data_IF_256219079223
#
_entry.id   IF_256219079223
#
_cell.length_a   1.000
_cell.length_b   1.000
_cell.length_c   1.000
_cell.angle_alpha   90.00
_cell.angle_beta   90.00
_cell.angle_gamma   90.00
#
_symmetry.space_group_name_H-M   'P 1'
#
loop_
_entity.id
_entity.type
_entity.pdbx_description
1 polymer ?
#
# COMPACT_ATOMS: atom_id res chain seq x y z
N UNK A 1 -13.02 16.44 -11.81
CA UNK A 1 -12.58 17.32 -10.17
C UNK A 1 -11.28 16.31 -9.83
N UNK A 2 -9.98 17.52 -9.64
CA UNK A 2 -8.80 16.71 -9.51
C UNK A 2 -9.22 16.46 -7.20
N UNK A 3 -8.86 15.39 -7.52
CA UNK A 3 -8.67 14.95 -5.98
C UNK A 3 -7.08 15.23 -5.69
N UNK A 4 -7.48 15.91 -4.56
CA UNK A 4 -5.66 16.13 -3.98
C UNK A 4 -5.12 14.67 -3.68
N UNK A 5 -4.07 14.71 -3.81
CA UNK A 5 -3.27 13.10 -3.59
C UNK A 5 -1.62 13.57 -3.35
N UNK A 6 -1.59 12.69 -1.66
CA UNK A 6 0.20 13.00 -1.67
C UNK A 6 0.89 11.43 -1.48
N UNK A 7 1.86 11.55 -1.75
CA UNK A 7 2.63 10.47 -1.43
C UNK A 7 4.00 10.84 -0.75
N UNK A 8 3.62 9.54 0.06
CA UNK A 8 5.55 9.55 1.18
C UNK A 8 6.15 8.48 1.07
N UNK A 9 7.11 9.01 0.41
CA UNK A 9 8.16 7.97 -0.06
C UNK A 9 9.45 8.17 0.68
N UNK A 10 10.05 6.49 0.81
CA UNK A 10 11.31 6.43 1.53
C UNK A 10 12.57 6.69 0.84
N UNK A 11 13.35 7.32 1.48
CA UNK A 11 14.93 7.49 0.61
C UNK A 11 15.41 6.43 0.01
N UNK A 12 15.34 6.34 -1.46
CA UNK A 12 16.15 5.73 -2.32
C UNK A 12 14.92 4.78 -2.79
N UNK A 13 13.72 5.36 -2.85
CA UNK A 13 12.43 4.46 -3.51
C UNK A 13 12.35 5.29 -5.28
N UNK A 14 12.27 4.44 -5.71
CA UNK A 14 12.06 4.66 -7.34
C UNK A 14 10.63 4.65 -8.09
N UNK A 15 9.77 5.43 -8.20
CA UNK A 15 8.69 5.97 -8.04
C UNK A 15 8.37 6.10 -9.63
N UNK A 16 7.27 5.14 -10.30
CA UNK A 16 7.03 5.22 -11.34
C UNK A 16 5.71 5.65 -11.94
N UNK A 17 4.57 6.65 -12.28
CA UNK A 17 3.77 7.20 -12.93
C UNK A 17 3.38 6.66 -14.12
N UNK A 18 1.72 6.22 -14.15
CA UNK A 18 0.85 6.35 -14.83
C UNK A 18 0.05 6.85 -14.95
N UNK A 19 -0.35 7.82 -15.93
CA UNK A 19 -1.09 8.43 -16.51
C UNK A 19 -2.51 8.05 -17.02
N UNK A 20 -3.52 7.45 -17.16
CA UNK A 20 -4.36 7.41 -17.76
C UNK A 20 -6.10 8.17 -18.24
N UNK A 21 -5.80 8.26 -19.10
CA UNK A 21 -7.31 9.14 -19.36
C UNK A 21 -8.25 8.29 -18.80
N UNK A 22 -9.66 9.30 -18.42
CA UNK A 22 -10.51 8.14 -18.29
C UNK A 22 -11.52 7.53 -18.87
N UNK A 23 -11.29 7.84 -20.19
CA UNK A 23 -11.87 6.74 -21.06
C UNK A 23 -10.76 6.05 -22.03
N UNK A 24 -9.63 5.80 -21.54
CA UNK A 24 -8.73 4.94 -22.21
C UNK A 24 -9.03 3.29 -21.91
N UNK A 25 -9.16 3.09 -20.54
CA UNK A 25 -9.47 2.06 -19.86
C UNK A 25 -10.51 2.18 -18.50
N UNK A 26 -10.94 0.54 -18.71
CA UNK A 26 -12.29 0.60 -17.53
C UNK A 26 -11.26 0.33 -16.16
N UNK A 27 -11.05 1.15 -15.85
CA UNK A 27 -10.38 0.74 -13.88
C UNK A 27 -11.63 0.76 -13.10
N UNK A 28 -11.57 0.33 -11.54
CA UNK A 28 -12.38 -0.14 -10.97
C UNK A 28 -12.71 1.99 -10.04
N UNK A 29 -14.12 1.65 -9.77
CA UNK A 29 -14.31 3.17 -9.26
C UNK A 29 -13.93 3.48 -8.31
N UNK A 30 -13.53 2.83 -7.52
CA UNK A 30 -12.98 3.36 -5.75
C UNK A 30 -11.24 2.73 -6.10
N UNK A 31 -10.65 4.17 -5.35
CA UNK A 31 -9.30 3.94 -5.09
C UNK A 31 -8.81 2.42 -4.51
N UNK A 32 -7.86 1.82 -5.34
CA UNK A 32 -7.67 0.12 -5.34
C UNK A 32 -6.51 0.35 -5.18
N UNK A 33 -5.25 -0.82 -4.84
CA UNK A 33 -4.54 -1.49 -4.71
C UNK A 33 -4.46 -2.15 -5.97
N UNK A 34 -3.92 -2.46 -6.96
CA UNK A 34 -3.53 -4.05 -8.07
C UNK A 34 -2.37 -4.65 -7.56
N UNK A 35 -2.17 -5.77 -7.69
CA UNK A 35 -0.86 -6.66 -7.82
C UNK A 35 -0.66 -6.67 -9.08
N UNK A 36 0.74 -6.09 -9.64
CA UNK A 36 0.70 -6.26 -10.97
C UNK A 36 1.82 -7.01 -11.40
N UNK A 37 1.07 -7.77 -12.74
CA UNK A 37 1.97 -9.13 -12.97
C UNK A 37 3.19 -8.30 -12.87
N UNK A 38 4.13 -9.71 -13.59
CA UNK A 38 5.61 -9.34 -13.97
C UNK A 38 5.48 -8.74 -15.44
N UNK A 39 4.35 -9.07 -16.44
CA UNK A 39 4.21 -8.65 -17.67
C UNK A 39 3.42 -7.08 -17.34
N UNK A 40 2.91 -6.85 -16.79
CA UNK A 40 2.32 -5.35 -16.77
C UNK A 40 3.66 -4.02 -16.42
N UNK A 41 4.39 -4.91 -15.01
CA UNK A 41 5.40 -4.43 -14.67
C UNK A 41 6.48 -4.12 -15.77
N UNK A 42 6.81 -4.90 -16.48
CA UNK A 42 7.97 -4.93 -17.92
C UNK A 42 7.11 -3.89 -18.82
N UNK A 43 6.09 -4.30 -19.32
CA UNK A 43 5.16 -3.00 -19.96
C UNK A 43 5.51 -1.32 -19.88
N UNK A 44 5.08 -1.46 -18.23
CA UNK A 44 5.33 -0.16 -17.89
C UNK A 44 6.25 0.79 -17.27
N UNK A 45 7.57 -0.06 -17.28
CA UNK A 45 8.84 0.11 -17.43
C UNK A 45 9.69 0.45 -18.93
N UNK A 46 8.54 -0.43 -19.65
CA UNK A 46 9.50 -0.44 -20.91
C UNK A 46 9.27 1.23 -21.56
N UNK A 47 7.39 1.28 -21.09
CA UNK A 47 6.44 2.72 -21.78
C UNK A 47 7.02 3.77 -21.25
N UNK A 48 7.98 3.52 -19.99
CA UNK A 48 8.08 4.87 -19.42
C UNK A 48 9.79 5.48 -19.84
N UNK A 49 10.12 4.97 -19.90
CA UNK A 49 11.64 5.11 -21.04
C UNK A 49 11.39 5.68 -22.35
N UNK A 50 10.31 5.27 -23.03
CA UNK A 50 10.15 5.97 -24.35
C UNK A 50 10.03 7.91 -24.29
N UNK A 51 10.42 7.77 -25.58
CA UNK A 51 10.26 9.41 -25.74
C UNK A 51 9.15 9.43 -26.42
N UNK A 52 8.23 10.93 -26.41
CA UNK A 52 7.03 11.29 -26.89
C UNK A 52 6.94 10.69 -28.68
N UNK A 53 7.88 10.97 -29.55
CA UNK A 53 8.33 9.99 -30.87
C UNK A 53 7.98 8.75 -31.10
N UNK A 54 8.58 8.10 -29.52
CA UNK A 54 8.51 6.81 -29.85
C UNK A 54 7.13 5.97 -29.71
N UNK A 55 6.57 6.84 -28.50
CA UNK A 55 4.97 6.64 -27.98
C UNK A 55 3.58 6.87 -29.23
N UNK A 56 4.23 7.64 -30.35
CA UNK A 56 3.12 7.64 -30.95
C UNK A 56 3.50 6.66 -32.29
N UNK A 57 4.43 5.76 -32.53
CA UNK A 57 4.76 4.91 -32.91
C UNK A 57 4.15 3.23 -32.88
N UNK A 58 3.82 2.64 -34.17
CA UNK A 58 2.15 2.15 -33.63
C UNK A 58 2.98 0.47 -33.21
N UNK A 59 4.04 0.17 -32.93
CA UNK A 59 4.46 -0.82 -32.15
C UNK A 59 4.37 -0.63 -30.83
N UNK A 60 4.53 0.84 -30.23
CA UNK A 60 4.35 0.97 -28.84
C UNK A 60 3.05 1.27 -28.43
N UNK A 61 1.72 1.96 -29.30
CA UNK A 61 0.59 1.55 -29.22
C UNK A 61 0.08 0.74 -29.20
N UNK A 62 0.92 -0.87 -29.86
CA UNK A 62 0.29 -2.36 -29.65
C UNK A 62 0.61 -2.52 -28.18
N UNK A 63 1.72 -2.23 -27.45
CA UNK A 63 2.29 -2.73 -25.92
C UNK A 63 1.30 -1.39 -24.88
N UNK A 64 0.61 -0.37 -25.29
CA UNK A 64 -0.14 0.13 -24.52
C UNK A 64 -1.20 -0.43 -24.34
N UNK A 65 -2.08 -0.96 -26.04
CA UNK A 65 -3.02 -1.08 -25.53
C UNK A 65 -2.99 -3.02 -24.75
N UNK A 66 -1.85 -3.73 -24.86
CA UNK A 66 -2.00 -4.77 -24.39
C UNK A 66 -1.56 -4.49 -22.39
N UNK A 67 -1.42 -3.53 -21.92
CA UNK A 67 -1.13 -3.15 -21.11
C UNK A 67 -2.24 -3.04 -20.49
N UNK A 68 -2.95 -2.30 -20.87
CA UNK A 68 -4.47 -1.12 -20.83
C UNK A 68 -5.48 -2.74 -20.84
N UNK A 69 -5.38 -3.98 -21.54
CA UNK A 69 -6.31 -5.16 -21.81
C UNK A 69 -5.69 -5.99 -20.30
N UNK A 70 -4.72 -5.81 -19.78
CA UNK A 70 -3.95 -6.39 -18.42
C UNK A 70 -4.41 -6.03 -17.73
N UNK A 71 -4.51 -4.11 -17.22
CA UNK A 71 -4.32 -3.55 -16.56
C UNK A 71 -6.16 -4.30 -15.23
N UNK A 72 -7.17 -3.82 -15.85
CA UNK A 72 -8.48 -4.44 -15.22
C UNK A 72 -8.19 -6.01 -14.74
N UNK A 73 -7.81 -6.80 -15.21
CA UNK A 73 -7.89 -7.74 -14.96
C UNK A 73 -6.89 -8.15 -13.56
N UNK A 74 -5.94 -7.61 -13.56
CA UNK A 74 -4.64 -7.55 -12.02
C UNK A 74 -5.60 -7.48 -11.00
N UNK A 75 -5.45 -8.97 -9.89
CA UNK A 75 -5.78 -8.62 -8.87
C UNK A 75 -5.80 -7.41 -7.94
N UNK A 76 -6.98 -7.12 -7.36
CA UNK A 76 -7.19 -6.02 -6.80
C UNK A 76 -6.75 -6.63 -5.03
N UNK A 77 -5.98 -5.78 -4.51
CA UNK A 77 -5.24 -6.15 -3.28
C UNK A 77 -6.04 -5.01 -1.97
N UNK A 78 -6.37 -5.48 -0.94
CA UNK A 78 -6.91 -4.68 0.16
C UNK A 78 -5.66 -4.01 0.90
N UNK A 79 -4.40 -3.38 0.28
CA UNK A 79 -3.79 -2.23 0.65
C UNK A 79 -3.57 -1.19 0.92
N UNK A 80 -4.91 -0.69 0.91
CA UNK A 80 -5.47 0.70 1.13
C UNK A 80 -5.18 0.94 2.46
N UNK A 81 -4.24 1.60 2.81
CA UNK A 81 -3.88 2.25 3.59
C UNK A 81 -5.12 3.85 3.74
N UNK A 82 -6.18 3.86 4.57
CA UNK A 82 -6.85 5.29 4.26
C UNK A 82 -5.88 6.63 4.82
N UNK A 83 -5.18 7.46 4.32
CA UNK A 83 -4.75 8.72 4.69
C UNK A 83 -5.59 9.68 5.09
N UNK A 84 -5.93 10.27 6.36
CA UNK A 84 -6.41 10.87 6.55
C UNK A 84 -5.70 12.55 6.76
N UNK A 85 -6.21 13.54 6.39
CA UNK A 85 -5.81 14.84 6.98
C UNK A 85 -5.10 15.24 8.21
N UNK A 86 -6.72 14.37 9.39
CA UNK A 86 -6.74 14.55 10.39
C UNK A 86 -4.82 14.38 11.39
N UNK A 87 -4.85 15.58 12.21
CA UNK A 87 -3.33 15.57 12.72
C UNK A 87 -3.07 14.23 13.63
N UNK A 88 -3.89 13.94 14.23
CA UNK A 88 -3.85 12.37 15.56
C UNK A 88 -3.32 11.07 14.52
N UNK A 89 -4.34 11.24 13.59
CA UNK A 89 -4.22 9.76 12.60
C UNK A 89 -3.02 9.98 11.57
N UNK A 90 -2.36 10.89 11.17
CA UNK A 90 -1.02 11.39 10.77
C UNK A 90 0.13 11.06 11.67
N UNK A 91 0.16 11.53 12.62
CA UNK A 91 1.42 11.39 13.87
C UNK A 91 0.99 9.72 14.04
N UNK A 92 -0.30 9.11 14.09
CA UNK A 92 -0.31 7.43 14.58
C UNK A 92 0.32 7.00 13.48
N UNK A 93 0.50 6.99 12.05
CA UNK A 93 0.78 6.45 11.03
C UNK A 93 2.29 6.45 11.03
N UNK A 94 2.64 7.96 10.96
CA UNK A 94 4.41 8.82 11.08
C UNK A 94 5.22 7.64 12.37
N UNK A 95 4.40 7.68 13.72
CA UNK A 95 5.11 7.02 14.52
C UNK A 95 5.00 5.22 14.62
N UNK A 96 4.14 4.70 14.17
CA UNK A 96 3.64 3.67 14.35
C UNK A 96 4.87 2.88 12.39
N UNK A 97 4.67 3.46 11.82
CA UNK A 97 6.07 3.74 10.64
C UNK A 97 7.60 3.24 10.94
N UNK A 98 7.95 4.09 12.32
CA UNK A 98 9.07 4.57 12.68
C UNK A 98 9.37 3.36 13.47
N UNK A 99 8.44 2.95 14.53
CA UNK A 99 8.68 1.52 15.97
C UNK A 99 7.62 0.56 15.79
N UNK A 100 7.10 0.11 14.71
CA UNK A 100 5.99 -0.83 14.31
C UNK A 100 5.72 -1.97 15.74
N UNK A 101 6.86 -2.15 16.25
CA UNK A 101 6.65 -3.07 17.68
C UNK A 101 6.34 -2.45 18.37
N UNK A 102 6.63 -1.33 19.02
CA UNK A 102 5.90 -0.69 20.07
C UNK A 102 4.43 -0.14 19.89
N UNK A 103 4.08 0.25 18.95
CA UNK A 103 2.48 0.31 19.25
C UNK A 103 1.32 -0.56 18.59
N UNK A 104 1.18 -1.06 19.40
CA UNK A 104 0.34 -1.97 19.48
C UNK A 104 -0.99 -1.93 19.75
N UNK A 105 -1.49 -1.27 20.62
CA UNK A 105 -3.18 -1.06 21.28
C UNK A 105 -3.61 -0.16 21.00
N UNK A 106 -4.93 0.29 20.51
CA UNK A 106 -5.48 1.66 21.15
C UNK A 106 -5.58 2.64 22.34
N UNK A 107 -5.49 1.46 23.14
CA UNK A 107 -5.32 2.16 24.56
C UNK A 107 -3.91 2.92 24.75
N UNK A 108 -2.83 2.65 24.87
CA UNK A 108 -1.42 3.29 23.99
C UNK A 108 -1.97 4.63 23.54
N UNK A 109 -2.15 4.56 22.51
CA UNK A 109 -3.02 6.52 21.39
C UNK A 109 -3.63 6.86 22.44
N UNK A 110 -5.14 6.35 23.55
CA UNK A 110 -5.56 6.92 23.77
C UNK A 110 -5.04 7.73 25.19
N UNK A 111 -3.82 6.99 25.46
CA UNK A 111 -2.73 7.68 26.63
C UNK A 111 -2.30 8.62 25.71
N UNK A 112 -2.06 8.33 24.72
CA UNK A 112 -0.91 9.91 24.61
C UNK A 112 -1.91 10.93 23.97
N UNK A 113 -2.71 10.56 23.55
CA UNK A 113 -3.79 11.80 22.99
C UNK A 113 -5.06 12.08 24.18
N UNK A 114 -4.37 12.10 25.38
CA UNK A 114 -5.47 12.30 26.30
C UNK A 114 -6.89 11.80 26.08
N UNK A 115 -7.26 10.77 25.23
CA UNK A 115 -9.13 10.67 24.80
C UNK A 115 -9.05 9.09 25.64
N UNK A 116 -10.49 9.03 25.79
CA UNK A 116 -10.87 7.82 26.17
C UNK A 116 -10.97 6.40 24.72
N UNK A 117 -10.55 5.78 24.50
CA UNK A 117 -10.36 4.77 23.97
C UNK A 117 -11.95 4.78 23.04
N UNK A 118 -13.36 4.68 23.27
CA UNK A 118 -14.20 5.12 22.74
C UNK A 118 -13.86 5.78 21.70
N UNK A 119 -13.50 6.92 22.26
CA UNK A 119 -13.17 7.75 21.34
C UNK A 119 -12.45 8.32 20.40
N UNK A 120 -11.47 7.50 20.46
CA UNK A 120 -10.37 7.45 19.33
C UNK A 120 -10.55 6.64 18.71
N UNK A 121 -11.46 5.48 18.75
CA UNK A 121 -11.87 4.17 18.28
C UNK A 121 -13.10 5.06 17.10
N UNK A 122 -13.57 6.02 17.60
CA UNK A 122 -14.79 6.87 17.03
C UNK A 122 -14.33 7.78 15.33
N UNK A 123 -12.97 8.35 16.32
CA UNK A 123 -12.34 9.24 15.34
C UNK A 123 -11.60 8.42 14.41
N UNK A 124 -10.98 7.36 14.52
CA UNK A 124 -10.13 6.32 13.30
C UNK A 124 -11.31 5.92 12.21
N UNK A 125 -12.34 5.27 12.88
CA UNK A 125 -13.35 4.93 11.89
C UNK A 125 -13.55 6.25 10.70
N UNK A 126 -14.00 7.31 11.62
CA UNK A 126 -14.57 8.54 10.67
C UNK A 126 -13.77 9.10 9.83
N UNK A 127 -12.60 8.98 9.63
CA UNK A 127 -11.22 9.34 9.45
C UNK A 127 -10.90 8.51 8.32
N UNK A 128 -10.45 7.24 8.72
CA UNK A 128 -10.60 5.83 7.88
C UNK A 128 -11.72 5.47 7.02
N UNK A 129 -12.27 4.93 7.70
CA UNK A 129 -13.46 4.43 7.63
C UNK A 129 -13.56 3.08 7.91
N UNK A 130 -11.78 2.63 8.60
CA UNK A 130 -11.98 1.07 9.05
C UNK A 130 -11.55 1.19 10.65
N UNK A 131 -12.06 0.26 11.47
CA UNK A 131 -11.66 0.07 12.79
C UNK A 131 -10.23 0.03 13.08
N UNK A 132 -9.46 0.38 13.86
CA UNK A 132 -8.16 0.69 14.32
C UNK A 132 -7.65 -0.43 14.15
N UNK A 133 -8.19 -1.72 14.57
CA UNK A 133 -7.56 -3.15 14.27
C UNK A 133 -7.26 -3.23 12.91
N UNK A 134 -8.20 -3.11 12.04
CA UNK A 134 -8.03 -3.29 10.25
C UNK A 134 -7.32 -2.03 9.87
N UNK A 135 -7.15 -1.21 9.91
CA UNK A 135 -6.44 -0.26 9.55
C UNK A 135 -5.12 -0.14 10.23
N UNK A 136 -4.54 -0.64 11.43
CA UNK A 136 -3.57 -0.87 11.99
C UNK A 136 -2.92 -2.22 11.07
N UNK A 137 -3.13 -3.39 10.81
CA UNK A 137 -3.39 -4.10 10.19
C UNK A 137 -2.44 -4.47 8.63
N UNK A 138 -3.66 -3.38 7.91
CA UNK A 138 -3.25 -2.69 6.82
C UNK A 138 -1.83 -2.48 6.80
N UNK A 139 -1.39 -0.82 7.82
CA UNK A 139 -0.12 -0.43 7.89
C UNK A 139 1.11 -1.60 7.72
N UNK A 140 0.73 -2.40 8.37
CA UNK A 140 1.55 -3.74 9.09
C UNK A 140 2.07 -4.55 7.71
N UNK A 141 0.66 -4.79 6.73
CA UNK A 141 1.49 -5.30 5.47
C UNK A 141 2.25 -4.22 4.30
N UNK A 142 1.66 -3.20 4.41
CA UNK A 142 2.59 -2.38 4.04
C UNK A 142 4.02 -2.51 4.22
N UNK A 143 4.22 -2.10 6.01
CA UNK A 143 5.28 -2.03 6.63
C UNK A 143 6.19 -4.06 6.53
N UNK A 144 5.47 -4.68 6.28
CA UNK A 144 6.17 -5.77 5.62
C UNK A 144 6.51 -6.02 4.83
N UNK A 145 5.88 -5.76 3.69
CA UNK A 145 6.31 -5.69 2.07
C UNK A 145 7.45 -4.73 1.67
N UNK A 146 7.64 -3.44 2.45
CA UNK A 146 8.98 -2.88 2.39
C UNK A 146 10.00 -3.41 2.53
N UNK A 147 9.78 -3.94 4.19
CA UNK A 147 11.31 -4.56 4.50
C UNK A 147 11.55 -5.69 4.28
N UNK A 148 10.55 -6.73 3.33
CA UNK A 148 10.82 -7.68 2.13
C UNK A 148 11.33 -7.19 0.83
N UNK A 149 10.90 -6.53 0.44
CA UNK A 149 11.76 -5.53 -0.60
C UNK A 149 13.19 -5.41 -0.91
N UNK A 150 12.76 -4.04 0.52
CA UNK A 150 14.18 -3.90 0.86
C UNK A 150 15.22 -5.23 1.18
N UNK A 151 14.98 -6.55 1.35
CA UNK A 151 16.03 -7.11 1.45
C UNK A 151 16.42 -8.36 2.62
N UNK A 152 15.20 -8.00 3.58
CA UNK A 152 14.86 -8.11 5.10
C UNK A 152 14.43 -9.33 4.68
N UNK A 153 14.91 -10.93 5.80
CA UNK A 153 14.46 -12.21 5.68
C UNK A 153 13.02 -12.03 6.54
N UNK A 154 12.18 -12.90 6.35
CA UNK A 154 10.99 -13.38 7.16
C UNK A 154 10.86 -13.07 8.92
N UNK A 155 12.09 -13.69 9.09
CA UNK A 155 12.49 -13.41 10.74
C UNK A 155 12.83 -12.29 11.14
N UNK A 156 13.42 -11.16 10.52
CA UNK A 156 14.08 -10.16 10.55
C UNK A 156 12.67 -9.05 10.63
N UNK A 157 11.80 -8.91 9.72
CA UNK A 157 10.33 -8.59 9.21
C UNK A 157 9.56 -8.92 10.14
N UNK A 158 9.27 -9.92 10.82
CA UNK A 158 8.49 -10.67 11.65
C UNK A 158 8.51 -9.56 13.21
N UNK A 159 10.19 -9.71 13.64
CA UNK A 159 10.66 -8.92 14.90
C UNK A 159 10.83 -7.53 14.50
N UNK A 160 10.78 -7.11 13.32
CA UNK A 160 10.47 -5.44 13.42
C UNK A 160 9.55 -5.06 13.61
N UNK A 161 8.39 -6.07 13.13
CA UNK A 161 6.83 -5.66 13.30
C UNK A 161 6.77 -5.86 14.43
N UNK A 162 7.10 -6.41 15.87
CA UNK A 162 6.86 -6.52 17.00
C UNK A 162 6.09 -8.19 17.33
N UNK A 163 6.04 -9.17 16.44
CA UNK A 163 5.24 -10.74 16.36
C UNK A 163 6.83 -11.32 17.30
N UNK A 164 5.56 -11.91 18.10
CA UNK A 164 6.51 -13.12 19.07
C UNK A 164 7.01 -14.33 18.21
N UNK A 165 6.10 -14.65 17.70
CA UNK A 165 7.11 -16.07 16.37
C UNK A 165 6.35 -15.60 14.83
N UNK A 166 7.47 -15.69 13.82
CA UNK A 166 7.17 -15.77 12.76
C UNK A 166 6.38 -16.34 12.03
N UNK A 167 5.79 -17.39 12.84
CA UNK A 167 4.82 -18.41 12.74
C UNK A 167 3.54 -17.55 12.63
N UNK A 168 3.07 -16.38 13.67
CA UNK A 168 2.19 -15.38 13.39
C UNK A 168 1.96 -14.56 12.31
N UNK A 169 2.96 -14.37 12.40
CA UNK A 169 3.67 -12.96 11.29
C UNK A 169 3.37 -13.62 9.87
N UNK A 170 3.56 -14.87 9.86
CA UNK A 170 3.46 -15.58 8.44
C UNK A 170 2.11 -15.94 8.14
N UNK A 171 1.25 -16.10 9.59
CA UNK A 171 -0.23 -16.13 9.09
C UNK A 171 -1.09 -14.81 9.17
N UNK A 172 -0.52 -13.92 9.61
CA UNK A 172 -0.98 -12.69 9.25
C UNK A 172 -1.11 -12.23 7.91
N UNK A 173 0.54 -12.20 7.46
CA UNK A 173 0.52 -12.07 6.12
C UNK A 173 -0.08 -12.33 5.15
N UNK A 174 -0.39 -13.96 5.17
CA UNK A 174 -1.04 -15.03 4.72
C UNK A 174 -2.44 -14.66 4.24
N UNK A 175 -3.11 -14.51 5.42
CA UNK A 175 -4.54 -13.59 5.72
C UNK A 175 -4.70 -12.41 5.10
N UNK A 176 -4.01 -11.61 4.72
CA UNK A 176 -3.46 -10.24 4.29
C UNK A 176 -3.78 -10.68 2.82
N UNK A 177 -2.54 -10.99 2.01
CA UNK A 177 -2.07 -11.12 0.81
C UNK A 177 -2.52 -12.91 0.33
N UNK A 178 -3.23 -13.32 0.92
CA UNK A 178 -3.21 -14.16 0.09
C UNK A 178 -2.12 -15.69 -0.17
N UNK A 179 -0.88 -15.31 0.29
CA UNK A 179 0.04 -16.25 0.26
C UNK A 179 1.30 -15.74 1.29
N UNK A 180 2.41 -16.35 1.15
CA UNK A 180 3.06 -16.39 2.53
C UNK A 180 4.46 -15.21 2.12
N UNK A 181 5.21 -14.68 2.89
CA UNK A 181 6.11 -14.16 2.40
C UNK A 181 6.89 -14.59 1.86
N UNK A 182 7.36 -15.83 1.51
CA UNK A 182 8.90 -16.21 1.15
C UNK A 182 7.85 -16.49 -0.34
N UNK A 183 6.76 -16.34 -1.30
CA UNK A 183 6.31 -16.21 -2.33
C UNK A 183 6.12 -15.00 -2.82
N UNK A 184 6.18 -14.36 -2.06
CA UNK A 184 5.77 -12.35 -2.37
C UNK A 184 7.42 -12.03 -2.90
#
# INVERSE_FOLDING_TARGET
GSLPHSNHVTAGAELCFLFIEPAAVVMPERCCTLKISPLCRELILSLARRTDPERAQMPTQRLIQVLFDELPQQPQEQLQLPVSGHPKIRQMVETMAQEPARWNTLGQWASVFAMSERNLARLVVKETGLSFRRWRHQLQLILALQALIAGRNVQQTAQMLGYDSTTAFITMFKKGLGQTPGRY
#
